data_IF_713433974359
#
_entry.id   IF_713433974359
#
_cell.length_a   1.000
_cell.length_b   1.000
_cell.length_c   1.000
_cell.angle_alpha   90.00
_cell.angle_beta   90.00
_cell.angle_gamma   90.00
#
_symmetry.space_group_name_H-M   'P 1'
#
loop_
_entity.id
_entity.type
_entity.pdbx_description
1 polymer ?
#
# COMPACT_ATOMS: atom_id res chain seq x y z
N UNK A 1 -23.43 -49.57 15.56
CA UNK A 1 -22.86 -49.99 14.80
C UNK A 1 -22.48 -48.05 13.96
N UNK A 2 -21.25 -47.64 14.12
CA UNK A 2 -21.18 -46.22 13.17
C UNK A 2 -19.73 -46.39 13.02
N UNK A 3 -19.91 -46.03 11.51
CA UNK A 3 -18.40 -46.31 10.67
C UNK A 3 -17.18 -44.93 11.17
N UNK A 4 -16.03 -45.95 11.12
CA UNK A 4 -15.10 -44.89 11.66
C UNK A 4 -14.04 -44.54 10.55
N UNK A 5 -14.08 -43.22 10.97
CA UNK A 5 -13.44 -41.97 9.82
C UNK A 5 -11.86 -42.55 9.77
N UNK A 6 -11.40 -42.99 8.61
CA UNK A 6 -9.96 -42.60 8.56
C UNK A 6 -9.33 -41.51 8.50
N UNK A 7 -8.12 -41.06 9.40
CA UNK A 7 -7.48 -39.99 9.00
C UNK A 7 -6.65 -40.31 7.85
N UNK A 8 -7.07 -39.52 7.01
CA UNK A 8 -5.69 -39.36 5.97
C UNK A 8 -5.09 -38.55 6.45
N UNK A 9 -3.62 -39.09 6.17
CA UNK A 9 -2.30 -38.36 6.40
C UNK A 9 -2.18 -37.74 5.23
N UNK A 10 -2.28 -36.32 5.20
CA UNK A 10 -1.79 -34.95 4.39
C UNK A 10 -0.09 -35.06 4.56
N UNK A 11 0.23 -35.64 2.99
CA UNK A 11 1.84 -35.34 2.74
C UNK A 11 2.01 -33.80 3.00
N UNK A 12 3.46 -33.52 3.74
CA UNK A 12 4.12 -32.79 3.58
C UNK A 12 5.02 -32.25 2.17
N UNK A 13 4.66 -31.19 2.07
CA UNK A 13 5.15 -30.71 0.49
C UNK A 13 6.31 -30.14 0.63
N UNK A 14 7.57 -30.97 0.73
CA UNK A 14 8.75 -30.77 0.33
C UNK A 14 9.23 -29.43 -0.05
N UNK A 15 9.58 -28.98 0.64
CA UNK A 15 10.05 -26.95 -0.60
C UNK A 15 11.00 -27.55 -1.77
N UNK A 16 10.87 -27.28 -3.02
CA UNK A 16 10.94 -27.33 -4.03
C UNK A 16 12.32 -26.43 -4.05
N UNK A 17 13.61 -26.60 -3.98
CA UNK A 17 14.73 -25.37 -4.13
C UNK A 17 14.55 -25.14 -5.68
N UNK A 18 14.55 -24.01 -5.85
CA UNK A 18 14.56 -23.26 -7.18
C UNK A 18 15.75 -23.14 -7.79
N UNK A 19 16.13 -24.31 -8.78
CA UNK A 19 17.47 -24.14 -9.38
C UNK A 19 17.87 -23.29 -9.96
N UNK A 20 19.04 -22.68 -10.60
CA UNK A 20 19.15 -21.97 -12.06
C UNK A 20 18.73 -22.43 -13.01
N UNK A 21 17.68 -21.41 -13.96
CA UNK A 21 17.34 -21.68 -14.87
C UNK A 21 18.65 -21.87 -16.01
N UNK A 22 17.94 -23.23 -17.33
CA UNK A 22 19.31 -23.58 -17.90
C UNK A 22 19.90 -22.83 -19.00
N UNK A 23 18.91 -21.46 -18.73
CA UNK A 23 19.43 -20.32 -19.66
C UNK A 23 20.19 -19.13 -19.23
N UNK A 24 20.49 -19.59 -17.93
CA UNK A 24 21.46 -18.51 -16.88
C UNK A 24 23.02 -19.08 -16.95
N UNK A 25 22.83 -20.68 -16.90
CA UNK A 25 23.97 -20.98 -16.67
C UNK A 25 25.27 -20.86 -17.99
N UNK A 26 24.79 -20.96 -19.39
CA UNK A 26 25.45 -20.33 -20.37
C UNK A 26 25.75 -18.88 -20.69
N UNK A 27 25.52 -17.91 -19.63
CA UNK A 27 25.49 -16.65 -19.62
C UNK A 27 27.02 -15.74 -18.49
N UNK A 28 27.46 -14.76 -19.07
CA UNK A 28 27.79 -13.99 -17.98
C UNK A 28 26.74 -13.35 -17.53
N UNK A 29 26.55 -13.33 -16.33
CA UNK A 29 25.18 -13.06 -16.01
C UNK A 29 25.63 -11.86 -14.27
N UNK A 30 24.90 -10.94 -14.06
CA UNK A 30 25.14 -10.08 -12.79
C UNK A 30 26.08 -9.07 -12.90
N UNK A 31 26.04 -8.12 -11.51
CA UNK A 31 26.56 -7.16 -12.05
C UNK A 31 28.73 -7.88 -11.51
N UNK A 32 28.48 -9.07 -11.34
CA UNK A 32 29.63 -9.91 -10.95
C UNK A 32 30.49 -10.04 -11.89
N UNK A 33 29.47 -10.04 -13.24
CA UNK A 33 30.41 -11.15 -14.47
C UNK A 33 30.70 -12.49 -14.56
N UNK A 34 30.05 -13.25 -13.37
CA UNK A 34 30.64 -14.46 -13.04
C UNK A 34 29.42 -15.44 -13.60
N UNK A 35 29.80 -16.13 -14.48
CA UNK A 35 28.66 -17.59 -14.51
C UNK A 35 28.10 -18.03 -13.71
N UNK A 36 26.83 -18.69 -13.59
CA UNK A 36 26.35 -18.89 -12.75
C UNK A 36 26.22 -20.53 -12.21
N UNK A 37 26.13 -20.73 -11.17
CA UNK A 37 26.54 -22.13 -10.64
C UNK A 37 24.86 -22.90 -10.38
N UNK A 38 24.47 -24.33 -10.39
CA UNK A 38 23.52 -25.12 -10.46
C UNK A 38 22.72 -24.63 -9.57
N UNK A 39 23.80 -24.28 -8.33
CA UNK A 39 23.16 -23.96 -7.15
C UNK A 39 22.76 -22.69 -6.45
N UNK A 40 23.21 -21.83 -7.37
CA UNK A 40 22.98 -20.52 -7.16
C UNK A 40 21.62 -19.91 -7.17
N UNK A 41 21.15 -19.27 -6.21
CA UNK A 41 19.89 -18.52 -6.07
C UNK A 41 20.34 -17.58 -7.21
N UNK A 42 19.05 -17.34 -7.98
CA UNK A 42 19.40 -16.18 -9.14
C UNK A 42 17.47 -15.37 -9.35
N UNK A 43 17.45 -14.17 -9.21
CA UNK A 43 16.66 -13.04 -9.45
C UNK A 43 16.85 -12.56 -11.42
N UNK A 44 15.79 -12.62 -11.84
CA UNK A 44 15.47 -11.89 -13.13
C UNK A 44 15.02 -10.24 -12.46
N UNK A 45 16.03 -9.58 -13.58
CA UNK A 45 15.07 -8.18 -13.69
C UNK A 45 14.37 -8.32 -14.97
N UNK A 46 13.11 -7.68 -14.80
CA UNK A 46 11.96 -7.42 -16.11
C UNK A 46 12.20 -6.09 -16.72
N UNK A 47 13.37 -5.71 -16.86
CA UNK A 47 13.30 -4.59 -17.80
C UNK A 47 14.51 -5.02 -19.03
N UNK A 48 13.50 -4.72 -20.20
CA UNK A 48 14.13 -5.43 -21.40
C UNK A 48 15.38 -5.03 -21.80
N UNK A 49 15.58 -3.80 -21.51
CA UNK A 49 16.85 -2.81 -21.84
C UNK A 49 17.84 -3.11 -20.50
N UNK A 50 17.80 -3.72 -20.03
CA UNK A 50 19.30 -3.91 -18.51
C UNK A 50 20.57 -4.38 -18.57
N UNK A 51 20.67 -3.36 -18.52
CA UNK A 51 22.50 -3.27 -18.88
C UNK A 51 23.36 -4.06 -18.31
N UNK A 52 23.09 -4.62 -17.16
CA UNK A 52 23.92 -5.14 -16.40
C UNK A 52 23.08 -6.74 -16.16
N UNK A 53 22.50 -7.30 -17.27
CA UNK A 53 22.22 -8.18 -17.99
C UNK A 53 21.21 -8.89 -17.37
N UNK A 54 20.19 -9.81 -17.20
CA UNK A 54 18.98 -10.61 -17.00
C UNK A 54 18.67 -11.24 -15.98
N UNK A 55 19.75 -12.11 -15.60
CA UNK A 55 19.82 -12.79 -14.80
C UNK A 55 20.69 -12.17 -13.33
N UNK A 56 20.42 -12.09 -12.17
CA UNK A 56 21.37 -11.82 -11.04
C UNK A 56 21.48 -12.53 -9.45
N UNK A 57 22.42 -13.00 -9.02
CA UNK A 57 22.50 -13.28 -7.72
C UNK A 57 22.20 -12.72 -6.36
N UNK A 58 21.23 -13.33 -5.78
CA UNK A 58 20.66 -12.82 -4.57
C UNK A 58 21.99 -12.14 -3.61
N UNK A 59 22.93 -13.08 -3.35
CA UNK A 59 24.09 -12.55 -2.87
C UNK A 59 24.71 -11.00 -3.43
N UNK A 60 25.28 -11.08 -4.65
CA UNK A 60 25.41 -9.66 -5.02
C UNK A 60 25.09 -8.77 -4.95
N UNK A 61 23.48 -8.87 -4.65
CA UNK A 61 22.55 -7.88 -4.27
C UNK A 61 22.34 -7.75 -2.85
N UNK A 62 22.68 -8.42 -1.86
CA UNK A 62 22.66 -8.19 -0.69
C UNK A 62 21.15 -8.75 0.10
N UNK A 63 20.56 -9.76 -0.79
CA UNK A 63 19.39 -10.20 -0.70
C UNK A 63 19.24 -11.58 0.19
N UNK A 64 18.78 -11.55 1.36
CA UNK A 64 18.98 -12.86 1.94
C UNK A 64 17.89 -13.71 1.68
N UNK A 65 16.67 -13.52 0.91
CA UNK A 65 15.20 -14.35 0.63
C UNK A 65 14.70 -13.25 -0.75
N UNK A 66 14.07 -14.26 -1.40
CA UNK A 66 13.61 -14.02 -2.96
C UNK A 66 12.74 -12.87 -2.98
N UNK A 67 12.88 -11.17 -3.58
CA UNK A 67 11.72 -10.61 -3.17
C UNK A 67 10.18 -11.40 -3.83
N UNK A 68 9.08 -10.66 -3.20
CA UNK A 68 7.65 -11.38 -3.37
C UNK A 68 7.26 -11.18 -5.28
N UNK A 69 7.71 -10.07 -5.95
CA UNK A 69 7.53 -9.60 -6.69
C UNK A 69 8.62 -10.05 -8.10
N UNK A 70 9.13 -11.15 -7.53
CA UNK A 70 10.64 -11.75 -8.54
C UNK A 70 10.37 -12.71 -9.90
N UNK A 71 9.13 -12.92 -9.85
CA UNK A 71 8.52 -13.50 -11.11
C UNK A 71 7.80 -12.43 -12.33
N UNK A 72 7.67 -11.30 -12.08
CA UNK A 72 7.05 -10.77 -12.57
C UNK A 72 7.24 -9.03 -12.68
N UNK A 73 8.20 -8.25 -11.80
CA UNK A 73 8.00 -6.94 -11.83
C UNK A 73 9.10 -6.45 -11.52
N UNK A 74 10.19 -7.78 -10.92
CA UNK A 74 11.24 -7.08 -10.20
C UNK A 74 12.58 -7.08 -11.13
N UNK A 75 12.99 -5.11 -10.73
CA UNK A 75 13.67 -4.65 -11.17
C UNK A 75 14.94 -4.50 -10.72
N UNK A 76 16.30 -4.71 -10.89
CA UNK A 76 17.79 -4.15 -10.30
C UNK A 76 17.62 -3.05 -9.71
N UNK A 77 19.01 -2.47 -8.73
CA UNK A 77 19.10 -1.23 -7.77
C UNK A 77 18.97 -0.06 -9.53
N UNK A 78 20.42 -0.72 -10.23
CA UNK A 78 20.01 0.13 -11.66
C UNK A 78 19.52 0.61 -12.44
N UNK A 79 17.93 -0.16 -12.67
CA UNK A 79 17.20 -0.42 -13.61
C UNK A 79 15.87 0.54 -12.91
N UNK A 80 15.97 0.41 -11.26
CA UNK A 80 14.89 1.33 -10.71
C UNK A 80 15.64 2.67 -10.55
N UNK A 81 17.12 3.16 -10.51
CA UNK A 81 17.56 4.31 -10.98
C UNK A 81 17.43 5.17 -11.98
N UNK A 82 17.15 4.26 -13.16
CA UNK A 82 17.70 5.03 -14.36
C UNK A 82 15.90 5.12 -14.82
N UNK A 83 14.79 4.37 -14.04
CA UNK A 83 13.60 4.71 -14.35
C UNK A 83 13.11 5.93 -13.65
N UNK A 84 13.68 5.99 -12.62
CA UNK A 84 13.60 7.47 -11.62
C UNK A 84 14.31 8.58 -12.65
N UNK A 85 15.68 8.90 -13.30
CA UNK A 85 16.28 9.66 -13.77
C UNK A 85 15.48 9.78 -15.60
N UNK A 86 14.89 8.89 -16.06
CA UNK A 86 14.29 9.22 -17.27
C UNK A 86 13.42 10.53 -16.85
N UNK A 87 12.25 10.63 -15.84
CA UNK A 87 11.47 11.49 -15.49
C UNK A 87 12.31 12.71 -15.43
N UNK A 88 13.70 12.68 -15.18
CA UNK A 88 14.08 14.28 -14.79
C UNK A 88 14.67 15.01 -15.81
N UNK A 89 15.06 14.83 -17.29
CA UNK A 89 15.23 15.30 -18.18
C UNK A 89 14.54 15.87 -18.91
N UNK A 90 14.22 17.30 -18.09
CA UNK A 90 14.29 18.88 -18.99
C UNK A 90 14.41 20.19 -17.77
N UNK A 91 15.44 20.64 -17.72
CA UNK A 91 16.05 21.57 -17.08
C UNK A 91 17.80 21.61 -16.75
N UNK A 92 18.14 22.54 -17.52
CA UNK A 92 19.51 22.57 -17.59
C UNK A 92 20.30 23.65 -16.03
N UNK A 93 21.03 23.51 -15.14
CA UNK A 93 21.90 24.50 -14.45
C UNK A 93 22.80 23.61 -13.31
N UNK A 94 23.53 23.63 -13.20
CA UNK A 94 24.84 23.78 -11.80
C UNK A 94 24.26 23.80 -10.39
N UNK A 95 24.11 22.86 -9.80
CA UNK A 95 24.55 23.14 -8.50
C UNK A 95 25.49 22.08 -7.95
N UNK A 96 26.31 23.28 -7.02
CA UNK A 96 27.39 22.04 -6.40
C UNK A 96 26.85 21.58 -5.16
N UNK A 97 27.32 20.64 -4.83
CA UNK A 97 27.02 19.71 -3.42
C UNK A 97 27.38 20.72 -2.36
N UNK A 98 26.49 20.79 -1.53
CA UNK A 98 26.09 21.66 -0.36
C UNK A 98 26.06 19.98 0.71
N UNK A 99 27.01 20.45 1.63
CA UNK A 99 27.02 19.56 2.89
C UNK A 99 25.33 19.02 3.43
N UNK A 100 24.96 17.66 3.56
CA UNK A 100 24.61 17.37 5.08
C UNK A 100 23.23 18.18 5.59
N UNK A 101 22.06 18.43 5.53
CA UNK A 101 21.30 18.82 6.13
C UNK A 101 21.69 18.38 7.60
N UNK A 102 22.01 18.42 8.81
CA UNK A 102 21.53 18.60 9.82
C UNK A 102 19.94 18.95 10.49
N UNK A 103 19.20 17.71 11.14
CA UNK A 103 17.81 18.05 10.96
C UNK A 103 16.99 19.41 11.11
N UNK A 104 16.25 19.35 10.27
CA UNK A 104 15.58 20.12 9.39
C UNK A 104 14.06 19.31 9.94
N UNK A 105 13.63 19.98 10.77
CA UNK A 105 11.64 19.53 11.18
C UNK A 105 11.08 19.56 9.53
N UNK A 106 11.15 18.47 9.12
CA UNK A 106 10.05 18.02 8.08
C UNK A 106 8.76 18.86 8.42
N UNK A 107 8.42 19.90 8.27
CA UNK A 107 6.47 20.75 8.24
C UNK A 107 5.84 18.92 8.09
N UNK A 108 5.23 18.84 8.83
CA UNK A 108 3.78 17.75 8.61
C UNK A 108 3.21 18.46 7.23
N UNK A 109 2.76 19.36 6.50
CA UNK A 109 2.64 19.84 5.24
C UNK A 109 3.06 18.62 4.33
N UNK A 110 4.07 18.55 4.18
CA UNK A 110 4.55 17.32 2.78
C UNK A 110 3.79 16.22 3.13
N UNK A 111 3.39 16.23 4.17
CA UNK A 111 2.93 14.45 4.32
C UNK A 111 1.48 14.20 3.97
N UNK A 112 0.41 15.19 3.66
CA UNK A 112 -0.75 15.33 3.51
C UNK A 112 -0.73 15.77 1.75
N UNK A 113 0.45 16.83 0.99
CA UNK A 113 -0.08 17.23 0.07
C UNK A 113 -1.00 15.84 -0.96
N UNK A 114 -1.08 16.91 -2.03
CA UNK A 114 -1.39 16.37 -3.39
C UNK A 114 -0.04 15.86 -3.95
N UNK A 115 0.01 14.88 -4.70
CA UNK A 115 1.27 13.97 -5.07
C UNK A 115 0.93 14.50 -6.87
N UNK A 116 0.19 14.74 -7.35
CA UNK A 116 -0.13 14.99 -8.74
C UNK A 116 -1.63 14.90 -8.91
N UNK A 117 -2.05 14.96 -10.17
CA UNK A 117 -3.68 14.53 -10.68
C UNK A 117 -3.84 13.54 -11.02
N UNK A 118 -5.08 12.99 -10.28
CA UNK A 118 -4.98 11.66 -11.05
C UNK A 118 -5.05 11.67 -12.58
N UNK A 119 -4.85 10.47 -13.34
CA UNK A 119 -4.56 10.90 -14.32
C UNK A 119 -5.72 9.74 -15.38
N UNK A 120 -6.39 9.62 -16.51
CA UNK A 120 -7.31 8.40 -17.11
C UNK A 120 -7.06 7.10 -16.76
N UNK A 121 -5.87 6.37 -16.46
CA UNK A 121 -5.41 5.27 -15.87
C UNK A 121 -5.71 5.01 -14.51
N UNK A 122 -5.88 6.07 -13.85
CA UNK A 122 -6.21 5.99 -12.37
C UNK A 122 -7.99 6.26 -12.20
N UNK A 123 -8.42 6.55 -13.06
CA UNK A 123 -10.15 6.64 -13.49
C UNK A 123 -10.70 5.23 -14.14
N UNK A 124 -9.35 4.47 -14.97
CA UNK A 124 -9.92 3.55 -15.44
C UNK A 124 -9.82 2.36 -14.21
N UNK A 125 -8.85 2.58 -13.61
CA UNK A 125 -8.78 1.40 -12.43
C UNK A 125 -9.97 1.51 -11.37
N UNK A 126 -10.52 2.57 -11.09
CA UNK A 126 -12.05 2.94 -10.30
C UNK A 126 -12.65 2.58 -11.28
N UNK A 127 -12.91 2.52 -12.65
CA UNK A 127 -14.53 1.86 -13.29
C UNK A 127 -14.45 0.50 -13.26
N UNK A 128 -13.21 0.14 -13.19
CA UNK A 128 -13.27 -1.45 -13.35
C UNK A 128 -13.69 -2.52 -12.34
N UNK A 129 -14.57 -3.28 -12.22
CA UNK A 129 -15.24 -3.46 -11.47
C UNK A 129 -14.26 -4.42 -10.51
N UNK A 130 -13.36 -4.75 -11.01
CA UNK A 130 -11.99 -5.54 -10.32
C UNK A 130 -10.31 -4.82 -10.03
N UNK A 131 -10.91 -3.63 -10.11
CA UNK A 131 -9.83 -2.46 -10.34
C UNK A 131 -9.17 -2.41 -8.85
N UNK A 132 -7.90 -2.81 -8.46
CA UNK A 132 -7.49 -2.44 -6.91
C UNK A 132 -6.85 -0.95 -6.76
N UNK A 133 -8.25 0.16 -5.96
CA UNK A 133 -7.16 1.37 -5.81
C UNK A 133 -5.64 1.31 -5.55
N UNK A 134 -4.99 2.29 -5.95
CA UNK A 134 -3.47 2.38 -5.47
C UNK A 134 -3.47 3.83 -4.70
N UNK A 135 -2.22 3.41 -4.40
CA UNK A 135 -1.64 5.13 -3.46
C UNK A 135 -2.25 6.46 -3.91
N UNK A 136 -2.00 6.48 -5.35
CA UNK A 136 -3.01 7.94 -5.87
C UNK A 136 -4.26 7.99 -5.62
N UNK A 137 -4.59 7.70 -5.98
CA UNK A 137 -6.43 7.20 -5.54
C UNK A 137 -6.59 7.83 -4.34
N UNK A 138 -6.17 6.83 -3.35
CA UNK A 138 -6.26 7.39 -1.69
C UNK A 138 -5.65 8.53 -1.45
N UNK A 139 -4.65 8.69 -1.94
CA UNK A 139 -4.05 10.38 -1.19
C UNK A 139 -5.02 11.39 -1.82
N UNK A 140 -5.47 11.07 -3.08
CA UNK A 140 -6.35 12.34 -3.20
C UNK A 140 -7.73 12.06 -2.80
N UNK A 141 -8.28 11.32 -2.29
CA UNK A 141 -8.89 10.95 -1.44
C UNK A 141 -8.66 11.06 0.16
N UNK A 142 -7.85 11.38 0.45
CA UNK A 142 -7.46 12.16 1.24
C UNK A 142 -7.55 13.34 1.50
N UNK A 143 -6.88 14.03 0.75
CA UNK A 143 -6.88 15.51 -0.19
C UNK A 143 -8.21 16.02 -0.09
N UNK A 144 -9.27 15.49 -0.62
CA UNK A 144 -10.56 15.87 -0.20
C UNK A 144 -11.21 15.63 0.80
N UNK A 145 -11.10 14.58 1.17
CA UNK A 145 -11.74 14.51 3.08
C UNK A 145 -11.38 15.47 3.89
N UNK A 146 -9.90 16.15 3.78
CA UNK A 146 -9.07 17.16 4.44
C UNK A 146 -10.36 18.67 4.73
N UNK A 147 -10.65 18.71 3.19
CA UNK A 147 -11.39 19.83 2.86
C UNK A 147 -12.87 19.72 3.14
N UNK A 148 -13.54 18.33 3.24
CA UNK A 148 -14.82 18.32 3.88
C UNK A 148 -14.82 18.82 5.86
N UNK A 149 -13.54 18.09 6.16
CA UNK A 149 -13.52 18.47 7.53
C UNK A 149 -11.65 18.59 7.81
N UNK A 150 -11.40 20.10 7.93
CA UNK A 150 -10.46 20.19 8.48
C UNK A 150 -9.90 20.29 9.89
N UNK A 151 -10.74 20.31 10.40
CA UNK A 151 -10.47 19.81 11.99
C UNK A 151 -10.09 18.58 12.94
N UNK A 152 -10.67 17.04 11.79
CA UNK A 152 -10.07 16.15 11.47
C UNK A 152 -7.89 15.91 10.80
N UNK A 153 -7.42 15.58 11.95
CA UNK A 153 -5.98 14.85 11.95
C UNK A 153 -5.92 13.80 11.15
N UNK A 154 -4.82 13.38 10.75
CA UNK A 154 -4.49 12.24 9.66
C UNK A 154 -4.60 12.65 8.38
N UNK A 155 -5.24 11.54 7.32
CA UNK A 155 -5.19 11.31 6.09
C UNK A 155 -3.65 11.81 6.01
N UNK A 156 -2.63 11.26 6.31
CA UNK A 156 -1.29 11.27 5.57
C UNK A 156 -1.02 10.36 4.67
N UNK A 157 0.03 10.52 3.54
CA UNK A 157 0.64 9.51 2.40
C UNK A 157 0.68 8.12 3.04
N UNK A 158 -0.81 7.34 2.10
CA UNK A 158 -0.55 6.08 2.39
C UNK A 158 1.12 5.35 2.64
N UNK A 159 1.65 5.53 1.35
CA UNK A 159 3.16 5.47 1.19
C UNK A 159 3.90 5.10 2.65
N UNK A 160 3.66 6.18 3.86
CA UNK A 160 4.45 6.27 4.86
C UNK A 160 4.52 5.30 5.87
N UNK A 161 3.27 4.59 5.81
CA UNK A 161 3.11 3.23 6.70
C UNK A 161 4.09 2.39 6.58
N UNK A 162 4.77 1.81 5.28
CA UNK A 162 5.59 0.64 4.69
C UNK A 162 6.85 1.05 5.76
N UNK A 163 7.15 2.27 5.90
CA UNK A 163 8.09 3.05 6.17
C UNK A 163 8.28 3.34 7.54
N UNK A 164 7.07 3.40 7.97
CA UNK A 164 6.70 4.18 9.27
C UNK A 164 7.40 5.65 9.49
N UNK A 165 7.51 6.27 8.41
CA UNK A 165 7.33 7.95 8.95
C UNK A 165 5.98 8.69 9.23
N UNK A 166 4.73 8.14 9.43
CA UNK A 166 3.71 9.08 9.79
C UNK A 166 4.04 10.34 10.63
N UNK A 167 3.12 11.04 11.03
CA UNK A 167 3.94 11.99 12.32
C UNK A 167 2.75 11.62 13.31
N UNK A 168 3.02 12.06 14.54
CA UNK A 168 1.90 11.63 15.27
C UNK A 168 1.00 12.51 15.37
N UNK A 169 -0.16 11.83 15.45
CA UNK A 169 -1.37 12.62 15.84
C UNK A 169 -1.64 12.90 16.95
N UNK A 170 -2.48 13.87 17.66
CA UNK A 170 -2.58 14.36 19.12
C UNK A 170 -4.00 14.16 18.95
N UNK A 171 -5.14 14.58 18.19
CA UNK A 171 -6.78 15.00 17.96
C UNK A 171 -7.10 13.61 17.61
N UNK A 172 -8.41 14.34 17.27
CA UNK A 172 -9.43 13.37 16.45
C UNK A 172 -9.05 12.73 15.10
N UNK A 173 -8.59 11.27 14.84
CA UNK A 173 -8.19 11.39 13.51
C UNK A 173 -8.73 10.80 12.50
N UNK A 174 -8.77 10.42 11.11
CA UNK A 174 -9.30 9.20 10.17
C UNK A 174 -7.56 9.20 9.64
N UNK A 175 -7.69 7.70 9.06
CA UNK A 175 -6.58 7.55 8.45
C UNK A 175 -6.29 6.27 7.36
N UNK A 176 -6.62 6.34 6.16
CA UNK A 176 -6.50 5.09 5.23
C UNK A 176 -5.21 4.37 5.34
N UNK A 177 -4.92 3.04 5.89
CA UNK A 177 -3.82 2.09 5.78
C UNK A 177 -3.66 1.38 5.01
N UNK A 178 -2.57 1.16 4.12
CA UNK A 178 -2.42 0.00 2.95
C UNK A 178 -1.71 -0.78 4.02
N UNK A 179 -1.87 -2.27 3.75
CA UNK A 179 -1.58 -3.04 4.59
C UNK A 179 -1.03 -4.39 3.73
N UNK A 180 0.06 -4.86 4.06
CA UNK A 180 0.90 -5.66 3.62
C UNK A 180 0.53 -7.11 2.75
N UNK A 181 -0.77 -7.45 2.66
CA UNK A 181 -1.42 -8.22 1.71
C UNK A 181 -2.08 -7.02 0.49
N UNK A 182 -2.00 -6.17 0.56
CA UNK A 182 -2.52 -5.32 -0.31
C UNK A 182 -3.93 -4.77 0.04
N UNK A 183 -3.84 -5.03 1.14
CA UNK A 183 -5.51 -4.71 1.81
C UNK A 183 -5.50 -3.00 2.03
N UNK A 184 -6.66 -2.43 1.99
CA UNK A 184 -7.01 -1.01 2.58
C UNK A 184 -8.38 -1.29 3.54
N UNK A 185 -7.46 -0.68 4.56
CA UNK A 185 -8.31 -0.55 5.89
C UNK A 185 -8.39 1.13 6.29
N UNK A 186 -9.35 1.40 7.37
CA UNK A 186 -9.59 2.87 7.76
C UNK A 186 -9.61 2.67 9.20
N UNK A 187 -8.64 3.28 9.70
CA UNK A 187 -8.10 3.93 11.03
C UNK A 187 -9.11 4.82 11.57
N UNK A 188 -9.83 5.24 13.03
CA UNK A 188 -10.35 6.25 13.64
C UNK A 188 -10.09 6.58 14.80
N UNK A 189 -9.72 7.65 15.71
CA UNK A 189 -10.04 7.64 16.97
C UNK A 189 -11.69 8.60 17.56
N UNK A 190 -12.21 9.06 16.16
CA UNK A 190 -13.91 9.40 16.08
C UNK A 190 -14.48 8.49 17.42
N UNK A 191 -15.16 9.56 18.42
CA UNK A 191 -16.01 8.60 19.22
C UNK A 191 -15.40 7.56 20.53
N UNK A 192 -14.34 7.87 20.66
CA UNK A 192 -12.82 7.32 21.36
C UNK A 192 -12.34 8.07 22.67
N UNK A 193 -11.95 7.34 23.62
CA UNK A 193 -11.22 8.02 24.63
C UNK A 193 -10.01 7.85 23.60
N UNK A 194 -8.88 8.91 24.61
CA UNK A 194 -7.82 9.14 24.02
C UNK A 194 -6.89 7.92 23.67
N UNK A 195 -6.34 7.39 22.70
CA UNK A 195 -5.53 5.75 22.83
C UNK A 195 -6.17 5.09 22.06
N UNK A 196 -7.85 5.03 21.93
CA UNK A 196 -8.61 3.70 21.43
C UNK A 196 -8.38 4.47 20.27
N UNK A 197 -8.63 3.37 19.51
CA UNK A 197 -8.88 2.95 17.60
C UNK A 197 -9.74 2.15 17.58
N UNK A 198 -10.55 2.73 16.69
CA UNK A 198 -11.43 2.11 15.67
C UNK A 198 -11.07 1.46 14.44
N UNK A 199 -10.90 0.49 14.23
CA UNK A 199 -10.68 -0.37 12.54
C UNK A 199 -11.48 -0.76 11.77
N UNK A 200 -11.97 -0.04 10.60
CA UNK A 200 -12.97 -0.59 9.91
C UNK A 200 -12.58 -0.93 8.97
N UNK A 201 -12.81 -2.34 7.85
CA UNK A 201 -12.34 -3.05 7.56
C UNK A 201 -13.54 -3.92 6.89
N UNK A 202 -13.59 -3.69 5.55
CA UNK A 202 -14.24 -4.49 4.73
C UNK A 202 -14.19 -5.87 4.58
N UNK A 203 -13.06 -6.47 4.48
CA UNK A 203 -12.51 -7.73 4.52
C UNK A 203 -12.04 -8.37 6.11
N UNK A 204 -13.09 -8.28 6.84
CA UNK A 204 -12.73 -8.39 8.74
C UNK A 204 -11.91 -9.37 8.50
N UNK A 205 -10.21 -9.09 8.42
CA UNK A 205 -9.28 -9.97 9.60
C UNK A 205 -8.84 -9.50 10.76
N UNK A 206 -8.01 -10.61 11.73
CA UNK A 206 -7.44 -10.20 12.72
C UNK A 206 -6.84 -9.51 12.49
N UNK A 207 -6.44 -8.54 14.17
CA UNK A 207 -5.90 -7.17 14.22
C UNK A 207 -4.85 -7.88 14.32
N UNK A 208 -4.03 -7.64 13.21
CA UNK A 208 -2.52 -8.47 13.11
C UNK A 208 -1.38 -7.42 13.54
N UNK A 209 0.15 -7.44 14.09
CA UNK A 209 0.79 -6.90 14.71
C UNK A 209 1.32 -5.64 13.52
N UNK A 210 0.87 -5.68 12.63
CA UNK A 210 1.22 -4.76 11.41
C UNK A 210 0.14 -3.77 12.11
N UNK A 211 -0.98 -4.23 11.73
CA UNK A 211 -1.73 -2.84 12.54
C UNK A 211 -1.73 -2.37 13.33
N UNK A 212 -1.35 -3.44 14.79
CA UNK A 212 -1.09 -2.76 15.95
C UNK A 212 0.42 -1.63 15.66
N UNK A 213 1.63 -2.08 14.82
CA UNK A 213 2.54 -1.33 15.00
C UNK A 213 2.17 0.10 13.65
N UNK A 214 1.04 0.28 13.24
CA UNK A 214 1.05 1.09 12.35
C UNK A 214 0.60 1.95 13.03
N UNK A 215 -0.52 1.87 14.24
CA UNK A 215 -1.12 2.33 15.13
C UNK A 215 -0.30 3.12 16.26
N UNK A 216 0.78 2.78 16.20
CA UNK A 216 1.75 2.91 17.44
C UNK A 216 2.57 4.08 17.01
N UNK A 217 2.91 4.02 15.25
CA UNK A 217 3.24 4.94 14.70
C UNK A 217 2.54 6.04 14.78
N UNK A 218 1.23 6.18 14.57
CA UNK A 218 0.40 6.84 14.47
C UNK A 218 0.00 8.03 15.87
N UNK A 219 0.05 6.89 16.96
CA UNK A 219 -0.48 7.77 18.20
C UNK A 219 1.07 7.97 18.92
N UNK A 220 2.05 7.19 18.35
CA UNK A 220 2.98 7.44 19.62
C UNK A 220 2.93 6.82 21.12
N UNK A 221 3.16 7.19 22.15
CA UNK A 221 2.98 6.68 23.76
C UNK A 221 1.62 6.57 24.01
N UNK A 222 0.85 7.31 23.27
CA UNK A 222 -0.85 7.46 23.32
C UNK A 222 -1.49 6.45 23.33
N UNK A 223 -0.65 5.49 21.97
CA UNK A 223 -1.32 4.50 21.97
C UNK A 223 -2.22 3.04 22.69
N UNK A 224 -2.91 3.03 23.11
CA UNK A 224 -3.59 1.81 23.90
C UNK A 224 -4.26 0.67 23.53
N UNK A 225 -5.01 0.84 22.56
CA UNK A 225 -6.31 -0.40 22.04
C UNK A 225 -6.40 -0.54 20.61
N UNK A 226 -7.17 -1.23 19.72
CA UNK A 226 -7.59 -1.25 18.60
C UNK A 226 -8.67 -2.18 18.56
N UNK A 227 -9.94 -1.74 18.34
CA UNK A 227 -11.35 -2.34 18.08
C UNK A 227 -11.85 -2.46 16.49
N UNK A 228 -12.70 -3.77 16.79
CA UNK A 228 -12.68 -3.68 15.03
C UNK A 228 -14.40 -3.11 15.59
N UNK A 229 -14.83 -2.51 14.00
CA UNK A 229 -16.50 -1.94 14.04
C UNK A 229 -17.02 -3.06 13.02
N UNK A 230 -18.25 -3.73 13.47
CA UNK A 230 -18.95 -4.22 12.32
C UNK A 230 -19.62 -3.39 11.63
N UNK A 231 -18.69 -2.71 10.59
CA UNK A 231 -19.06 -2.59 9.18
C UNK A 231 -19.30 -3.40 8.04
N UNK A 232 -20.49 -3.07 6.88
CA UNK A 232 -20.75 -3.49 5.54
C UNK A 232 -19.69 -4.25 5.16
N UNK A 233 -19.22 -5.65 5.21
CA UNK A 233 -18.44 -6.40 4.51
C UNK A 233 -18.37 -5.76 2.71
N UNK A 234 -17.69 -5.99 1.89
CA UNK A 234 -17.36 -5.77 0.81
C UNK A 234 -17.61 -7.35 -0.41
N UNK A 235 -17.89 -7.30 -1.18
CA UNK A 235 -18.64 -8.44 -1.87
C UNK A 235 -17.55 -9.14 -2.80
N UNK A 236 -16.31 -8.38 -3.13
CA UNK A 236 -15.20 -8.99 -3.80
C UNK A 236 -14.27 -8.96 -3.43
N UNK A 237 -13.08 -8.95 -4.11
CA UNK A 237 -11.79 -9.03 -3.77
C UNK A 237 -10.78 -7.71 -3.57
N UNK A 238 -11.50 -7.05 -4.25
CA UNK A 238 -10.86 -5.37 -4.80
C UNK A 238 -11.72 -4.01 -4.58
N UNK A 239 -12.32 -4.30 -3.58
CA UNK A 239 -13.21 -2.67 -3.08
C UNK A 239 -12.91 -2.14 -1.88
N UNK A 240 -11.40 -3.08 -1.51
CA UNK A 240 -11.15 -2.61 0.04
C UNK A 240 -10.85 -1.45 0.04
N UNK A 241 -10.50 -0.55 -1.25
CA UNK A 241 -9.94 0.35 -1.30
C UNK A 241 -11.14 1.59 -1.06
N UNK A 242 -12.19 1.43 -1.98
CA UNK A 242 -13.53 2.23 -2.23
C UNK A 242 -14.14 2.19 -0.55
N UNK A 243 -14.54 0.66 -0.02
CA UNK A 243 -15.15 1.04 1.49
C UNK A 243 -14.21 1.48 2.40
N UNK A 244 -13.08 1.87 2.47
CA UNK A 244 -12.29 2.40 2.99
C UNK A 244 -12.43 3.74 3.31
N UNK A 245 -12.39 4.35 1.58
CA UNK A 245 -12.94 6.18 1.17
C UNK A 245 -14.45 5.95 1.82
N UNK A 246 -15.47 5.02 1.52
CA UNK A 246 -17.44 5.10 2.25
C UNK A 246 -16.72 5.63 3.50
N UNK A 247 -16.21 4.96 4.45
CA UNK A 247 -16.47 4.66 6.12
C UNK A 247 -15.34 6.22 6.30
N UNK A 248 -14.49 6.79 5.86
CA UNK A 248 -13.58 7.83 5.99
C UNK A 248 -14.73 9.19 5.70
N UNK A 249 -15.81 8.43 4.35
CA UNK A 249 -16.50 9.88 4.04
C UNK A 249 -17.45 9.99 4.81
N UNK A 250 -17.81 9.13 5.49
CA UNK A 250 -18.82 8.52 6.66
C UNK A 250 -18.43 9.74 7.82
N UNK A 251 -17.14 9.33 8.46
CA UNK A 251 -16.69 10.10 9.71
C UNK A 251 -16.13 11.75 9.45
N UNK A 252 -15.57 11.58 8.06
CA UNK A 252 -15.38 13.53 8.12
C UNK A 252 -16.75 14.18 8.14
N UNK A 253 -18.31 13.54 7.60
CA UNK A 253 -19.20 14.00 7.80
C UNK A 253 -19.57 14.32 8.95
N UNK A 254 -18.78 13.16 9.93
CA UNK A 254 -19.48 13.03 11.61
C UNK A 254 -20.92 12.35 11.18
N UNK A 255 -20.65 11.23 10.61
CA UNK A 255 -21.98 10.10 10.10
C UNK A 255 -21.19 8.85 10.49
N UNK A 256 -21.91 7.80 10.74
CA UNK A 256 -21.82 6.54 11.24
C UNK A 256 -21.62 6.27 9.77
N UNK A 257 -20.24 5.27 9.56
CA UNK A 257 -19.78 4.32 8.87
C UNK A 257 -20.42 3.10 8.80
N UNK A 258 -21.67 2.85 10.17
CA UNK A 258 -22.45 1.29 9.90
C UNK A 258 -23.85 1.69 9.05
N UNK A 259 -23.30 1.75 7.94
CA UNK A 259 -24.75 2.00 7.01
C UNK A 259 -24.82 0.57 6.34
N UNK A 260 -25.55 0.57 5.17
CA UNK A 260 -25.53 -0.36 4.07
C UNK A 260 -25.34 0.68 2.96
N UNK A 261 -24.16 0.27 2.41
CA UNK A 261 -23.90 1.35 1.08
C UNK A 261 -24.60 0.26 -0.19
N UNK A 262 -25.05 1.07 -0.97
CA UNK A 262 -25.32 0.17 -2.58
C UNK A 262 -24.16 0.18 -3.02
N UNK A 263 -23.31 -1.09 -3.28
CA UNK A 263 -22.11 -1.54 -3.88
C UNK A 263 -22.63 -1.55 -4.69
N UNK A 264 -23.24 -1.58 -6.06
CA UNK A 264 -23.12 -1.48 -7.30
C UNK A 264 -22.73 0.25 -7.53
N UNK A 265 -23.13 0.95 -6.62
CA UNK A 265 -22.98 2.60 -6.84
C UNK A 265 -21.76 3.27 -6.49
N UNK A 266 -20.88 2.77 -5.97
CA UNK A 266 -20.30 2.75 -5.03
C UNK A 266 -18.53 3.33 -6.03
N UNK A 267 -18.32 2.55 -6.62
CA UNK A 267 -17.09 2.70 -7.58
C UNK A 267 -17.94 3.92 -8.71
N UNK A 268 -18.91 4.19 -9.41
CA UNK A 268 -19.38 5.21 -10.04
C UNK A 268 -19.72 6.58 -9.63
N UNK A 269 -19.77 6.30 -7.86
CA UNK A 269 -19.64 7.80 -7.24
C UNK A 269 -18.56 8.10 -7.02
N UNK A 270 -17.77 7.37 -6.34
CA UNK A 270 -16.38 7.78 -6.15
C UNK A 270 -15.21 8.32 -7.60
N UNK A 271 -15.65 7.05 -8.94
CA UNK A 271 -15.37 8.45 -9.59
C UNK A 271 -15.88 10.02 -9.75
N UNK A 272 -17.16 9.78 -9.67
CA UNK A 272 -17.93 11.07 -10.36
C UNK A 272 -17.04 12.14 -9.04
N UNK A 273 -16.73 12.06 -7.80
CA UNK A 273 -16.47 12.85 -6.88
C UNK A 273 -15.18 13.17 -6.71
N UNK A 274 -14.41 12.19 -7.27
CA UNK A 274 -13.04 12.79 -7.80
C UNK A 274 -12.93 13.57 -8.75
N UNK A 275 -13.51 13.41 -9.52
CA UNK A 275 -13.65 13.95 -11.03
C UNK A 275 -13.80 15.53 -10.64
N UNK A 276 -15.05 15.46 -9.62
CA UNK A 276 -15.86 16.41 -9.20
C UNK A 276 -15.03 17.50 -8.41
N UNK A 277 -13.62 17.23 -7.96
CA UNK A 277 -12.59 17.14 -6.65
C UNK A 277 -13.55 17.42 -5.26
N UNK A 278 -14.58 16.55 -5.32
CA UNK A 278 -15.03 16.82 -4.25
C UNK A 278 -15.69 15.34 -3.61
N UNK A 279 -15.65 15.03 -2.55
CA UNK A 279 -16.24 13.67 -1.78
C UNK A 279 -17.36 14.36 -1.32
N UNK A 280 -18.36 13.42 -1.93
CA UNK A 280 -19.90 13.36 -0.99
C UNK A 280 -20.10 12.21 -0.16
N UNK A 281 -21.09 11.72 0.68
CA UNK A 281 -21.39 10.35 1.24
C UNK A 281 -22.33 10.02 0.55
N UNK A 282 -21.65 8.64 0.48
CA UNK A 282 -21.61 7.31 -0.43
C UNK A 282 -23.48 6.73 -0.25
N UNK A 283 -23.58 6.61 -1.93
CA UNK A 283 -25.29 6.26 -1.99
C UNK A 283 -25.38 5.20 -0.68
N UNK A 284 -26.68 5.22 -0.34
CA UNK A 284 -27.06 3.84 1.13
C UNK A 284 -28.45 3.49 0.75
N UNK A 285 -28.61 2.30 1.34
CA UNK A 285 -30.48 2.12 1.54
C UNK A 285 -30.70 2.26 3.08
#
# INVERSE_FOLDING_TARGET
MLPEFKHSKGKSQSSKKKIASSKALALDICICKSKAKNTDKLIECHNPVCKNGTFFHLACLSLKRMPNNANSTWLCPDCKKNQAQSNKKKGSGSVKFVKQIQGTNSSASDKQKPVGKLTQSEFDLIASPTGWLDCSVIQEAHVLLMKVNSSVSGFQRPTLAPVRQFSVVTGDFIQIVHLNNNHWACLTSIGRLPGYVNLLDSMTSPISQEIIEFTKNLLGPNFKNITHIPVQQQQNGSDCGVFAIAYATCLAYGKTPVVKFIIPRTRPHLLSCLKAGHLTLFPTT
#
